data_IF_729072075181
#
_entry.id   IF_729072075181
#
_cell.length_a   1.000
_cell.length_b   1.000
_cell.length_c   1.000
_cell.angle_alpha   90.00
_cell.angle_beta   90.00
_cell.angle_gamma   90.00
#
_symmetry.space_group_name_H-M   'P 1'
#
loop_
_entity.id
_entity.type
_entity.pdbx_description
1 polymer ?
#
# COMPACT_ATOMS: atom_id res chain seq x y z
N UNK A 1 -7.60 3.52 -14.54
CA UNK A 1 -7.04 2.73 -12.79
C UNK A 1 -6.40 2.05 -13.11
N UNK A 2 -5.54 2.47 -12.26
CA UNK A 2 -4.23 1.47 -11.70
C UNK A 2 -4.47 0.24 -12.30
N UNK A 3 -3.85 -1.01 -13.02
CA UNK A 3 -4.18 -2.53 -13.09
C UNK A 3 -3.48 -2.63 -11.82
N UNK A 4 -4.22 -3.41 -11.25
CA UNK A 4 -3.38 -4.83 -10.05
C UNK A 4 -3.68 -6.28 -10.12
N UNK A 5 -4.06 -6.52 -11.50
CA UNK A 5 -3.64 -8.17 -11.80
C UNK A 5 -2.46 -8.55 -11.62
N UNK A 6 -1.30 -8.18 -11.46
CA UNK A 6 -0.45 -8.97 -10.86
C UNK A 6 -0.22 -9.32 -8.78
N UNK A 7 -1.18 -8.77 -8.94
CA UNK A 7 -1.42 -8.43 -7.56
C UNK A 7 -2.29 -10.27 -6.85
N UNK A 8 -3.30 -9.89 -7.92
CA UNK A 8 -4.41 -11.23 -7.77
C UNK A 8 -4.08 -12.36 -7.54
N UNK A 9 -2.58 -13.12 -7.97
CA UNK A 9 -2.10 -14.77 -7.44
C UNK A 9 -2.20 -14.65 -5.64
N UNK A 10 -2.03 -13.61 -5.39
CA UNK A 10 -1.52 -13.54 -3.92
C UNK A 10 -3.01 -13.87 -3.26
N UNK A 11 -4.19 -13.21 -3.70
CA UNK A 11 -5.44 -13.03 -3.18
C UNK A 11 -6.00 -14.31 -3.05
N UNK A 12 -5.42 -14.99 -4.18
CA UNK A 12 -6.23 -16.40 -4.14
C UNK A 12 -5.58 -17.39 -3.24
N UNK A 13 -4.59 -17.11 -2.84
CA UNK A 13 -3.80 -18.29 -1.81
C UNK A 13 -3.28 -17.88 0.05
N UNK A 14 -3.01 -17.83 0.67
CA UNK A 14 -2.58 -18.02 1.76
C UNK A 14 -1.04 -17.37 1.31
N UNK A 15 -0.59 -16.39 2.19
CA UNK A 15 0.94 -15.67 2.35
C UNK A 15 1.52 -16.10 3.27
N UNK A 16 2.29 -17.30 3.49
CA UNK A 16 3.06 -17.90 4.67
C UNK A 16 3.89 -16.46 5.47
N UNK A 17 3.99 -16.53 6.64
CA UNK A 17 5.15 -15.91 7.57
C UNK A 17 4.64 -14.33 7.15
N UNK A 18 3.61 -14.17 7.05
CA UNK A 18 3.21 -12.50 7.11
C UNK A 18 4.43 -12.16 8.06
N UNK A 19 4.79 -11.01 7.61
CA UNK A 19 5.83 -9.95 8.30
C UNK A 19 6.90 -10.60 8.14
N UNK A 20 7.12 -11.81 8.28
CA UNK A 20 8.63 -12.47 7.73
C UNK A 20 9.41 -12.22 6.68
N UNK A 21 10.74 -11.82 7.24
CA UNK A 21 10.89 -11.37 5.52
C UNK A 21 12.10 -12.63 4.62
N UNK A 22 11.48 -13.64 5.37
CA UNK A 22 12.45 -14.77 4.56
C UNK A 22 11.38 -15.51 3.59
N UNK A 23 9.90 -15.56 3.61
CA UNK A 23 9.37 -16.40 2.61
C UNK A 23 9.58 -15.58 1.02
N UNK A 24 9.72 -16.44 0.47
CA UNK A 24 9.66 -15.58 -1.26
C UNK A 24 8.74 -15.50 -1.09
N UNK A 25 7.48 -16.09 -1.15
CA UNK A 25 5.95 -15.66 -1.41
C UNK A 25 6.03 -14.35 -0.84
N UNK A 26 6.27 -13.78 0.41
CA UNK A 26 6.17 -12.35 0.85
C UNK A 26 6.98 -11.25 0.35
N UNK A 27 8.34 -11.69 0.15
CA UNK A 27 9.13 -11.37 -0.87
C UNK A 27 8.83 -10.67 -2.60
N UNK A 28 7.82 -11.28 -2.91
CA UNK A 28 7.15 -11.73 -4.37
C UNK A 28 6.82 -10.75 -4.15
N UNK A 29 5.32 -10.74 -3.03
CA UNK A 29 3.94 -9.81 -2.70
C UNK A 29 4.75 -8.38 -2.63
N UNK A 30 5.67 -7.87 -1.40
CA UNK A 30 6.17 -6.74 -1.48
C UNK A 30 6.72 -5.85 -2.91
N UNK A 31 7.04 -7.16 -3.68
CA UNK A 31 8.13 -6.33 -4.75
C UNK A 31 6.66 -6.20 -6.14
N UNK A 32 5.76 -7.15 -6.15
CA UNK A 32 4.57 -6.55 -6.93
C UNK A 32 3.61 -5.68 -6.64
N UNK A 33 3.79 -5.73 -5.17
CA UNK A 33 2.59 -4.26 -4.52
C UNK A 33 3.51 -3.35 -5.09
N UNK A 34 4.71 -2.95 -4.68
CA UNK A 34 5.70 -1.99 -4.46
C UNK A 34 5.62 -1.56 -6.04
N UNK A 35 5.57 -2.24 -6.66
CA UNK A 35 5.79 -1.88 -8.42
C UNK A 35 4.08 -1.30 -9.00
N UNK A 36 3.04 -2.15 -8.63
CA UNK A 36 2.00 -1.61 -8.36
C UNK A 36 1.72 0.12 -7.89
N UNK A 37 2.08 0.20 -6.62
CA UNK A 37 2.56 1.60 -6.14
C UNK A 37 3.02 2.40 -7.09
N UNK A 38 3.83 2.38 -7.82
CA UNK A 38 4.85 3.41 -8.30
C UNK A 38 4.10 3.55 -9.93
N UNK A 39 3.66 2.39 -10.51
CA UNK A 39 2.77 2.47 -11.14
C UNK A 39 1.45 3.60 -11.10
N UNK A 40 0.92 3.25 -9.72
CA UNK A 40 -0.26 4.01 -9.99
C UNK A 40 0.39 5.81 -9.65
N UNK A 41 1.64 5.72 -8.99
CA UNK A 41 2.31 7.08 -8.73
C UNK A 41 1.88 7.98 -10.05
N UNK A 42 2.52 6.90 -11.09
CA UNK A 42 3.11 7.84 -12.12
C UNK A 42 2.00 8.24 -12.84
N UNK A 43 1.27 7.19 -12.90
CA UNK A 43 -0.06 7.73 -13.58
C UNK A 43 -1.06 8.87 -13.28
N UNK A 44 -0.66 9.36 -11.86
CA UNK A 44 -1.52 9.98 -11.63
C UNK A 44 -0.53 11.34 -11.25
N UNK A 45 0.40 11.24 -11.61
CA UNK A 45 1.62 12.55 -11.33
C UNK A 45 1.74 12.51 -9.99
N UNK A 46 2.15 11.57 -9.04
CA UNK A 46 2.33 11.22 -7.78
C UNK A 46 3.41 10.97 -8.02
N UNK A 47 4.48 11.33 -6.32
CA UNK A 47 5.26 9.93 -6.00
C UNK A 47 5.48 9.18 -4.93
N UNK A 48 5.95 8.26 -4.99
CA UNK A 48 6.12 7.19 -3.57
C UNK A 48 7.70 7.14 -3.55
N UNK A 49 7.34 7.58 -1.74
CA UNK A 49 8.74 8.29 -1.27
C UNK A 49 8.55 7.41 0.21
N UNK A 50 9.60 6.74 0.72
CA UNK A 50 9.57 6.27 1.81
C UNK A 50 8.83 4.52 1.62
N UNK A 51 9.32 4.11 1.08
CA UNK A 51 8.97 2.57 0.68
C UNK A 51 9.65 1.69 2.24
N UNK A 52 8.72 0.92 3.05
CA UNK A 52 9.85 0.53 4.48
C UNK A 52 9.40 -0.94 3.88
N UNK A 53 10.08 -1.43 3.61
CA UNK A 53 9.53 -3.52 3.24
C UNK A 53 9.54 -3.95 4.97
N UNK A 54 9.77 -3.42 5.94
CA UNK A 54 10.34 -4.30 7.04
C UNK A 54 9.42 -3.17 8.49
N UNK A 55 8.74 -2.51 7.61
CA UNK A 55 7.82 -1.70 8.90
C UNK A 55 6.55 -2.60 8.67
N UNK A 56 6.51 -3.48 9.67
CA UNK A 56 5.23 -4.37 9.79
C UNK A 56 5.16 -5.53 8.39
N UNK A 57 3.97 -5.55 7.52
CA UNK A 57 4.12 -6.23 6.75
C UNK A 57 5.09 -5.44 5.49
N UNK A 58 4.55 -3.86 5.33
CA UNK A 58 5.76 -3.16 4.71
C UNK A 58 4.38 -1.40 4.92
N UNK A 59 5.31 -0.15 4.64
CA UNK A 59 4.51 0.74 4.73
C UNK A 59 5.41 1.85 3.57
N UNK A 60 4.53 2.58 2.93
CA UNK A 60 5.44 3.96 2.60
C UNK A 60 4.44 5.06 2.65
N UNK A 61 5.20 6.52 2.05
CA UNK A 61 4.26 7.57 1.68
C UNK A 61 4.31 8.22 0.30
N UNK A 62 2.94 8.40 -0.08
CA UNK A 62 2.87 8.89 -1.43
C UNK A 62 2.64 10.64 -1.29
N UNK A 63 3.35 11.06 -2.38
CA UNK A 63 3.24 12.89 -2.09
C UNK A 63 2.84 12.89 -3.07
N UNK A 64 1.79 14.03 -3.28
CA UNK A 64 1.08 14.96 -4.55
C UNK A 64 0.63 15.93 -4.13
N UNK A 65 0.56 16.89 -4.89
CA UNK A 65 0.13 18.24 -4.65
C UNK A 65 -0.08 18.89 -3.51
N UNK A 66 1.50 18.77 -2.77
CA UNK A 66 2.21 19.09 -1.75
C UNK A 66 1.50 18.72 -0.41
N UNK A 67 0.92 17.46 -0.66
CA UNK A 67 0.26 16.87 0.38
C UNK A 67 1.04 15.02 0.40
N UNK A 68 0.88 14.63 1.68
CA UNK A 68 1.42 13.33 1.84
C UNK A 68 0.19 12.31 2.25
N UNK A 69 0.16 11.41 2.08
CA UNK A 69 -0.38 10.04 3.41
C UNK A 69 0.53 9.12 3.33
N UNK A 70 0.34 8.40 4.20
CA UNK A 70 0.78 7.27 4.59
C UNK A 70 -0.05 6.08 4.59
N UNK A 71 0.84 5.02 4.57
CA UNK A 71 -0.26 3.48 3.51
C UNK A 71 0.44 2.45 4.28
N UNK A 72 -0.02 1.62 4.75
CA UNK A 72 0.12 0.52 5.77
C UNK A 72 -0.35 -0.82 5.62
N UNK A 73 0.27 -2.22 5.40
CA UNK A 73 -0.48 -3.34 5.27
C UNK A 73 0.07 -3.76 6.59
N UNK A 74 -0.60 -4.18 7.67
CA UNK A 74 0.11 -4.92 8.43
C UNK A 74 0.09 -6.29 8.94
N UNK A 75 -0.57 -6.91 8.12
CA UNK A 75 -1.04 -8.03 8.20
C UNK A 75 -1.84 -9.06 6.39
N UNK A 76 -0.96 -9.29 5.70
CA UNK A 76 -0.84 -9.96 4.43
C UNK A 76 -1.96 -10.86 4.19
N UNK A 77 -2.31 -11.41 5.25
CA UNK A 77 -3.22 -12.87 5.44
C UNK A 77 -4.79 -12.24 5.24
N UNK A 78 -4.90 -11.04 5.38
CA UNK A 78 -6.28 -10.31 4.91
C UNK A 78 -5.98 -9.99 3.35
N UNK A 79 -5.18 -10.02 2.68
CA UNK A 79 -5.11 -9.72 1.50
C UNK A 79 -5.58 -10.08 0.21
N UNK A 80 -5.31 -11.41 0.39
CA UNK A 80 -5.88 -12.42 -0.48
C UNK A 80 -7.90 -12.19 -0.09
N UNK A 81 -8.59 -11.27 0.28
CA UNK A 81 -9.56 -10.59 0.39
C UNK A 81 -9.72 -9.68 -0.58
N UNK A 82 -9.86 -9.35 -1.59
CA UNK A 82 -9.68 -8.20 -2.46
C UNK A 82 -10.67 -7.37 -1.84
N UNK A 83 -12.00 -7.23 -1.42
CA UNK A 83 -12.07 -6.16 -0.55
C UNK A 83 -12.17 -5.89 0.55
N UNK A 84 -11.67 -6.12 0.94
CA UNK A 84 -11.54 -6.44 2.35
C UNK A 84 -10.71 -5.17 2.90
N UNK A 85 -10.96 -3.95 3.76
CA UNK A 85 -10.85 -3.08 4.40
C UNK A 85 -9.10 -2.89 5.25
N UNK A 86 -8.00 -3.83 4.38
CA UNK A 86 -6.96 -4.04 5.25
C UNK A 86 -5.57 -3.13 4.96
N UNK A 87 -5.79 -1.89 3.93
CA UNK A 87 -4.90 -1.01 3.83
C UNK A 87 -5.38 -0.25 4.84
N UNK A 88 -4.74 0.49 5.67
CA UNK A 88 -4.23 1.47 6.36
C UNK A 88 -3.57 2.35 5.72
N UNK A 89 -4.73 3.89 5.42
CA UNK A 89 -4.23 5.09 4.84
C UNK A 89 -4.73 6.22 6.04
N UNK A 90 -3.63 7.28 5.58
CA UNK A 90 -3.98 8.79 6.15
C UNK A 90 -3.18 9.50 5.81
N UNK A 91 -3.70 10.91 6.54
CA UNK A 91 -2.79 11.94 5.45
C UNK A 91 -1.83 12.04 6.98
N UNK A 92 -0.32 12.35 5.81
CA UNK A 92 0.48 12.91 6.76
C UNK A 92 1.37 14.46 6.49
N UNK A 93 2.01 14.77 7.43
CA UNK A 93 2.42 16.10 7.26
C UNK A 93 3.89 16.42 6.25
N UNK A 94 4.85 14.90 5.95
CA UNK A 94 5.80 14.98 5.79
C UNK A 94 5.99 13.36 5.65
N UNK A 95 6.89 13.31 4.82
CA UNK A 95 7.33 12.07 4.33
C UNK A 95 7.65 11.18 5.97
N UNK A 96 8.30 11.40 7.01
CA UNK A 96 8.42 10.84 8.08
C UNK A 96 7.78 11.14 9.26
N UNK A 97 6.10 11.37 8.73
CA UNK A 97 5.24 11.58 9.70
C UNK A 97 4.32 9.87 9.82
N UNK A 98 5.10 9.42 11.04
CA UNK A 98 4.23 7.95 11.05
C UNK A 98 3.44 7.99 12.21
N UNK A 99 2.86 9.31 12.52
CA UNK A 99 1.97 9.27 13.58
C UNK A 99 1.05 10.17 13.97
N UNK A 100 0.82 11.05 12.73
CA UNK A 100 -0.25 11.98 12.19
C UNK A 100 -1.06 11.55 11.41
N UNK A 101 -2.52 12.66 11.88
CA UNK A 101 -3.94 12.06 11.20
C UNK A 101 -4.33 10.81 11.83
N UNK A 102 -5.36 11.03 11.09
CA UNK A 102 -6.90 9.88 11.47
C UNK A 102 -6.31 8.51 10.53
N UNK A 103 -6.44 7.73 11.34
CA UNK A 103 -6.39 6.58 10.74
C UNK A 103 -7.84 6.24 9.92
N UNK A 104 -7.48 5.44 8.43
CA UNK A 104 -8.20 4.85 7.74
C UNK A 104 -8.31 3.99 6.97
N UNK A 105 -9.23 2.83 6.92
CA UNK A 105 -8.69 2.08 6.10
C UNK A 105 -9.20 1.69 4.48
N UNK A 106 -9.29 1.04 4.02
CA UNK A 106 -9.65 1.06 2.28
C UNK A 106 -8.91 -0.37 1.29
N UNK A 107 -9.82 -0.72 1.17
CA UNK A 107 -9.44 -2.09 0.19
C UNK A 107 -8.42 -1.53 -0.99
N UNK A 108 -8.24 -3.01 -1.77
CA UNK A 108 -6.98 -2.74 -2.60
C UNK A 108 -8.02 -2.18 -4.05
N UNK A 109 -9.24 -2.67 -4.57
CA UNK A 109 -9.99 -1.71 -5.66
C UNK A 109 -10.20 -0.18 -5.35
N UNK A 110 -10.27 -0.19 -4.17
CA UNK A 110 -10.30 1.71 -3.88
C UNK A 110 -9.63 2.22 -3.66
N UNK A 111 -8.28 1.42 -3.17
CA UNK A 111 -6.86 2.05 -2.85
C UNK A 111 -6.66 3.59 -3.91
N UNK A 112 -6.64 3.17 -5.06
CA UNK A 112 -5.94 4.60 -6.12
C UNK A 112 -7.11 6.15 -5.68
N UNK A 113 -8.31 5.62 -5.63
CA UNK A 113 -9.70 6.52 -5.58
C UNK A 113 -9.22 7.23 -4.04
N UNK A 114 -9.10 6.12 -3.33
CA UNK A 114 -8.95 6.98 -1.88
C UNK A 114 -7.56 7.91 -2.25
N UNK A 115 -6.70 7.48 -2.67
CA UNK A 115 -5.30 8.84 -2.88
C UNK A 115 -5.64 9.62 -3.55
N UNK A 116 -6.58 9.31 -4.69
CA UNK A 116 -6.75 10.43 -5.02
C UNK A 116 -7.45 11.64 -4.08
N UNK A 117 -8.45 11.24 -3.39
CA UNK A 117 -9.42 11.91 -2.84
C UNK A 117 -8.59 12.75 -1.80
N UNK A 118 -7.46 11.75 -1.01
CA UNK A 118 -7.04 12.44 0.11
C UNK A 118 -5.97 13.61 -0.55
N UNK A 119 -4.93 13.45 -1.35
CA UNK A 119 -4.25 14.18 -2.36
C UNK A 119 -4.93 15.31 -3.01
N UNK A 120 -6.13 15.22 -3.20
CA UNK A 120 -6.66 16.38 -4.33
C UNK A 120 -6.54 16.31 -5.71
#
# INVERSE_FOLDING_TARGET
MTNYANLKPFMARDIENWGATVSDDYKSFQTKYRNFLKKLCKENGYELVKFNPNHYCFSCFVKGNDKFVYISISDVRYFKKEWFNNILIRSAKHEKDYTGGSNQYTSLPCLETKIQSMLG
#
